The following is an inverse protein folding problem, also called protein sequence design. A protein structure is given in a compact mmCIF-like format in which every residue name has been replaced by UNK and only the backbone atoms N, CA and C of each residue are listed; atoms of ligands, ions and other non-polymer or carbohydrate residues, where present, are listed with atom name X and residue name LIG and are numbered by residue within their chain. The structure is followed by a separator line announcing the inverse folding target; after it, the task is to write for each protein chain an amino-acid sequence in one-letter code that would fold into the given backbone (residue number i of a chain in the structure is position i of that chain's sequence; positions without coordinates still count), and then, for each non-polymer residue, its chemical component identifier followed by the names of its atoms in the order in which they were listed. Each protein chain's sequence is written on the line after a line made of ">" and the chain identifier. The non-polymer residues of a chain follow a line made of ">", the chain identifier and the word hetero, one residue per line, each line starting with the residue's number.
data_IF_693626144444
#
_entry.id   IF_693626144444
#
_cell.length_a   1.000
_cell.length_b   1.000
_cell.length_c   1.000
_cell.angle_alpha   90.00
_cell.angle_beta   90.00
_cell.angle_gamma   90.00
#
_symmetry.space_group_name_H-M   'P 1'
#
loop_
_entity.id
_entity.type
_entity.pdbx_description
1 polymer ?
#
# COMPACT_ATOMS: atom_id res chain seq x y z
N UNK A 1 -0.37 5.65 -10.70
CA UNK A 1 -1.07 6.74 -11.54
C UNK A 1 -3.14 6.79 -11.51
N UNK A 2 -3.37 5.77 -11.97
CA UNK A 2 -5.33 5.29 -11.52
C UNK A 2 -5.50 5.91 -9.93
N UNK A 3 -4.50 5.61 -8.74
CA UNK A 3 -4.72 5.68 -7.49
C UNK A 3 -5.33 6.67 -7.32
N UNK A 4 -3.87 7.75 -7.68
CA UNK A 4 -3.80 8.76 -7.62
C UNK A 4 -4.25 10.11 -8.14
N UNK A 5 -4.93 9.88 -9.61
CA UNK A 5 -5.95 10.88 -10.01
C UNK A 5 -6.93 10.39 -9.22
N UNK A 6 -7.70 9.25 -8.68
CA UNK A 6 -8.92 8.98 -7.89
C UNK A 6 -8.92 9.83 -6.78
N UNK A 7 -7.94 9.52 -6.07
CA UNK A 7 -7.66 9.95 -4.50
C UNK A 7 -8.01 11.78 -4.91
N UNK A 8 -7.12 11.86 -6.05
CA UNK A 8 -7.39 13.66 -5.95
C UNK A 8 -8.96 14.11 -6.47
N UNK A 9 -9.71 13.51 -6.48
CA UNK A 9 -11.35 13.70 -6.63
C UNK A 9 -11.72 13.83 -5.43
N UNK A 10 -11.57 13.04 -4.58
CA UNK A 10 -12.58 12.85 -3.19
C UNK A 10 -12.53 13.87 -2.61
N UNK A 11 -13.53 14.31 -2.01
CA UNK A 11 -14.11 15.44 -0.97
C UNK A 11 -14.86 15.31 -0.50
N UNK A 12 -15.13 16.47 0.94
CA UNK A 12 -16.20 15.93 2.10
C UNK A 12 -16.80 14.55 2.51
N UNK A 13 -15.53 13.98 2.99
CA UNK A 13 -15.66 12.19 3.09
C UNK A 13 -14.70 12.00 3.71
N UNK A 14 -14.96 10.73 4.49
CA UNK A 14 -14.27 9.87 5.60
C UNK A 14 -13.68 8.88 4.91
N UNK A 15 -12.53 8.49 4.63
CA UNK A 15 -11.26 7.72 3.89
C UNK A 15 -10.71 6.82 4.54
N UNK A 16 -10.89 5.67 4.32
CA UNK A 16 -10.08 4.60 4.33
C UNK A 16 -9.34 4.06 3.18
N UNK A 17 -7.94 4.20 3.76
CA UNK A 17 -6.91 3.58 2.60
C UNK A 17 -6.48 2.37 2.85
N UNK A 18 -6.61 1.51 1.92
CA UNK A 18 -5.90 0.36 2.33
C UNK A 18 -4.97 -0.16 0.88
N UNK A 19 -4.22 -1.17 0.63
CA UNK A 19 -3.43 -1.60 -0.31
C UNK A 19 -2.08 -2.57 -0.38
N UNK A 20 -1.60 -3.11 -1.14
CA UNK A 20 -0.60 -4.32 -1.05
C UNK A 20 0.23 -3.62 -1.71
N UNK A 21 1.72 -4.09 -1.00
CA UNK A 21 2.86 -3.54 -1.57
C UNK A 21 3.73 -4.80 -1.52
N UNK A 22 5.61 -4.86 -2.58
CA UNK A 22 5.85 -5.70 -2.51
C UNK A 22 6.91 -5.65 -1.39
N UNK A 23 6.84 -4.27 -0.80
CA UNK A 23 8.11 -4.32 0.61
C UNK A 23 7.52 -4.77 1.64
N UNK A 24 8.42 -4.81 2.61
CA UNK A 24 7.83 -5.50 3.67
C UNK A 24 6.56 -4.17 4.81
N UNK A 25 5.70 -4.80 5.35
CA UNK A 25 4.46 -3.57 5.91
C UNK A 25 5.10 -2.94 6.98
N UNK A 26 5.97 -2.90 7.83
CA UNK A 26 6.15 -2.35 8.71
C UNK A 26 7.51 -1.76 8.63
N UNK A 27 8.13 -1.76 6.95
CA UNK A 27 9.47 -1.10 6.99
C UNK A 27 9.44 0.41 6.43
N UNK A 28 9.96 1.44 6.39
CA UNK A 28 10.04 2.90 6.47
C UNK A 28 9.70 3.00 4.83
N UNK A 29 9.72 2.26 4.03
CA UNK A 29 8.74 2.53 2.25
C UNK A 29 7.42 2.52 2.55
N UNK A 30 6.76 1.36 3.54
CA UNK A 30 5.23 1.11 3.87
C UNK A 30 4.72 2.41 4.27
N UNK A 31 5.39 3.03 5.29
CA UNK A 31 5.42 4.43 5.98
C UNK A 31 4.85 5.23 5.02
N UNK A 32 6.61 5.79 4.52
CA UNK A 32 5.99 6.70 2.89
C UNK A 32 4.76 6.48 2.70
N UNK A 33 4.72 5.53 1.87
CA UNK A 33 3.57 4.94 0.63
C UNK A 33 1.84 5.44 1.64
N UNK A 34 1.73 5.13 3.13
CA UNK A 34 1.18 5.59 3.54
C UNK A 34 0.78 7.00 3.72
N UNK A 35 1.99 7.77 3.93
CA UNK A 35 2.24 8.86 4.09
C UNK A 35 1.47 9.97 2.95
N UNK A 36 2.23 9.60 1.81
CA UNK A 36 1.88 10.03 0.49
C UNK A 36 0.36 9.68 0.27
N UNK A 37 -0.49 8.52 0.65
CA UNK A 37 -1.62 8.62 -0.06
C UNK A 37 -2.46 9.41 1.05
N UNK A 38 -2.23 9.77 2.19
CA UNK A 38 -3.13 10.37 2.93
C UNK A 38 -2.85 12.20 2.84
N UNK A 39 -1.29 12.61 2.69
CA UNK A 39 -1.15 13.58 1.86
C UNK A 39 -1.99 14.15 0.99
N UNK A 40 -2.23 13.51 -0.02
CA UNK A 40 -3.27 13.26 -1.12
C UNK A 40 -4.62 13.59 -0.63
N UNK A 41 -5.21 13.04 0.36
CA UNK A 41 -6.50 13.28 0.45
C UNK A 41 -6.71 14.18 1.45
N UNK A 42 -5.86 14.24 2.29
CA UNK A 42 -6.01 15.60 3.60
C UNK A 42 -5.94 16.29 3.25
N UNK A 43 -5.52 17.00 1.96
CA UNK A 43 -5.38 18.48 1.40
C UNK A 43 -6.68 19.38 1.87
N UNK A 44 -6.38 20.73 1.93
CA UNK A 44 -6.91 21.24 3.42
C UNK A 44 -8.39 21.65 2.10
N UNK A 45 -8.61 22.06 0.97
CA UNK A 45 -9.59 22.27 0.60
C UNK A 45 -10.03 21.09 -0.04
N UNK A 46 -9.99 19.95 0.17
CA UNK A 46 -10.97 18.93 -0.70
C UNK A 46 -12.00 18.50 1.01
N UNK A 47 -11.57 18.62 2.04
CA UNK A 47 -12.32 18.43 3.26
C UNK A 47 -12.90 17.06 4.05
N UNK A 48 -11.78 15.83 3.35
CA UNK A 48 -11.79 15.05 3.65
C UNK A 48 -11.15 14.51 5.02
N UNK A 49 -11.38 13.10 5.92
CA UNK A 49 -10.56 13.29 6.88
C UNK A 49 -10.23 11.21 6.94
N UNK A 50 -9.36 10.98 6.73
CA UNK A 50 -8.52 9.97 7.20
C UNK A 50 -8.97 9.01 8.48
N UNK A 51 -9.69 8.05 8.37
CA UNK A 51 -10.30 7.36 9.38
C UNK A 51 -9.66 5.79 9.44
N UNK A 52 -8.86 5.58 8.52
CA UNK A 52 -7.79 4.30 8.86
C UNK A 52 -6.78 3.86 7.58
N UNK A 53 -5.84 3.03 8.09
CA UNK A 53 -5.27 3.13 7.09
C UNK A 53 -4.49 0.83 7.16
N UNK A 54 -4.37 0.40 6.03
CA UNK A 54 -4.51 -1.04 6.13
C UNK A 54 -3.24 -1.38 4.96
N UNK A 55 -2.07 -2.11 4.98
CA UNK A 55 -1.04 -2.56 4.15
C UNK A 55 -1.16 -3.61 4.37
N UNK A 56 -0.84 -4.35 3.16
CA UNK A 56 -0.17 -6.32 3.22
C UNK A 56 0.86 -6.14 1.91
N UNK A 57 1.63 -7.15 2.45
CA UNK A 57 2.62 -7.47 1.09
C UNK A 57 1.44 -7.85 0.20
N UNK A 58 1.82 -7.70 -1.30
CA UNK A 58 1.16 -8.26 -2.68
C UNK A 58 2.09 -8.81 -3.54
N UNK A 59 2.22 -9.89 -4.67
CA UNK A 59 2.74 -10.25 -5.41
C UNK A 59 3.37 -9.63 -5.92
N UNK A 60 4.39 -8.77 -6.76
CA UNK A 60 5.03 -7.43 -7.72
C UNK A 60 4.47 -8.67 -8.82
N UNK A 61 4.17 -7.86 -9.80
CA UNK A 61 4.07 -8.08 -11.28
C UNK A 61 5.49 -8.95 -11.51
N UNK A 62 5.76 -9.84 -12.24
CA UNK A 62 7.12 -10.50 -12.58
C UNK A 62 7.25 -9.81 -13.85
N UNK A 63 6.56 -9.26 -14.66
CA UNK A 63 7.22 -8.13 -15.43
C UNK A 63 7.53 -6.82 -15.23
N UNK A 64 7.23 -6.03 -14.06
CA UNK A 64 7.78 -5.18 -13.25
C UNK A 64 9.19 -5.44 -12.85
N UNK A 65 9.05 -6.82 -12.37
CA UNK A 65 10.57 -7.28 -11.67
C UNK A 65 11.44 -7.36 -12.85
N UNK A 66 11.26 -7.76 -13.46
CA UNK A 66 12.06 -7.86 -14.80
C UNK A 66 12.23 -6.44 -15.43
N UNK A 67 11.54 -5.86 -15.48
CA UNK A 67 11.94 -4.19 -16.03
C UNK A 67 13.20 -4.00 -15.09
N UNK A 68 12.57 -3.81 -14.15
CA UNK A 68 13.63 -2.98 -12.78
C UNK A 68 14.52 -4.02 -13.01
N UNK A 69 14.86 -5.18 -12.83
CA UNK A 69 16.18 -5.73 -13.14
C UNK A 69 17.19 -5.27 -14.47
N UNK A 70 16.28 -5.04 -15.34
CA UNK A 70 16.81 -4.84 -16.37
C UNK A 70 17.33 -3.27 -16.92
N UNK A 71 16.95 -2.50 -16.25
CA UNK A 71 16.96 -1.21 -16.14
C UNK A 71 17.82 -0.64 -15.19
N UNK A 72 18.04 -1.45 -14.13
CA UNK A 72 18.88 -0.86 -12.90
C UNK A 72 19.82 -1.59 -12.23
N UNK A 73 20.15 -2.74 -12.66
CA UNK A 73 21.37 -3.69 -12.48
C UNK A 73 22.64 -3.26 -11.59
N UNK A 74 22.77 -2.43 -11.85
CA UNK A 74 23.83 -1.78 -10.84
C UNK A 74 22.80 -1.11 -9.75
N UNK A 75 21.87 -0.07 -10.00
CA UNK A 75 21.50 0.36 -8.60
C UNK A 75 20.41 -0.29 -7.98
N UNK A 76 19.88 -1.03 -8.75
CA UNK A 76 19.02 -2.57 -7.87
C UNK A 76 19.59 -3.62 -8.22
N UNK A 77 20.11 -4.58 -7.61
CA UNK A 77 20.67 -5.87 -8.10
C UNK A 77 20.18 -6.58 -7.11
N UNK A 78 19.79 -7.79 -7.50
CA UNK A 78 19.04 -8.81 -6.76
C UNK A 78 19.84 -9.79 -6.05
N UNK A 79 19.63 -8.88 -4.92
CA UNK A 79 20.24 -9.46 -3.30
C UNK A 79 19.64 -10.38 -3.02
N UNK A 80 20.43 -10.97 -1.90
CA UNK A 80 19.69 -12.21 -1.30
C UNK A 80 18.51 -12.16 -0.58
N UNK A 81 18.41 -11.03 0.63
CA UNK A 81 17.64 -10.04 0.84
C UNK A 81 16.20 -9.62 0.05
N UNK A 82 16.48 -9.31 -1.33
CA UNK A 82 15.43 -8.66 -1.96
C UNK A 82 15.07 -9.96 -2.60
N UNK A 83 15.63 -10.76 -2.80
CA UNK A 83 14.81 -12.32 -3.96
C UNK A 83 14.07 -12.86 -2.19
N UNK A 84 14.39 -12.93 -1.03
CA UNK A 84 13.32 -13.58 -0.19
C UNK A 84 12.40 -12.14 0.42
N UNK A 85 12.43 -11.31 0.00
CA UNK A 85 11.25 -10.21 0.00
C UNK A 85 10.36 -10.73 -0.42
N UNK A 86 10.97 -10.97 -2.20
CA UNK A 86 10.22 -10.82 -3.42
C UNK A 86 8.89 -12.31 -3.01
N UNK A 87 10.00 -13.62 -2.73
CA UNK A 87 8.97 -14.45 -2.79
C UNK A 87 8.30 -14.93 -1.62
N UNK A 88 8.45 -13.99 -0.48
CA UNK A 88 7.30 -13.83 0.81
C UNK A 88 6.22 -13.22 0.36
N UNK A 89 6.45 -11.62 -0.60
CA UNK A 89 5.41 -11.04 -0.97
C UNK A 89 4.28 -11.49 -1.94
N UNK A 90 5.22 -12.66 -2.61
CA UNK A 90 4.36 -13.62 -4.05
C UNK A 90 3.30 -14.52 -3.04
N UNK A 91 3.36 -14.61 -1.50
CA UNK A 91 2.37 -15.62 -1.03
C UNK A 91 1.35 -15.05 -0.21
N UNK A 92 1.54 -13.39 -0.88
CA UNK A 92 0.43 -12.20 0.22
C UNK A 92 -0.23 -11.63 -0.96
N UNK A 93 -1.69 -11.20 -0.78
CA UNK A 93 -2.40 -11.49 1.01
C UNK A 93 -2.49 -13.08 0.80
N UNK A 94 -2.52 -13.36 2.06
CA UNK A 94 -2.83 -14.65 2.47
C UNK A 94 -4.30 -14.76 3.30
N UNK A 95 -4.53 -15.64 3.84
CA UNK A 95 -5.88 -16.03 5.19
C UNK A 95 -5.35 -15.04 6.20
N UNK A 96 -4.63 -14.85 6.37
CA UNK A 96 -4.49 -14.00 7.68
C UNK A 96 -4.60 -12.45 7.37
N UNK A 97 -3.58 -12.09 6.09
CA UNK A 97 -3.97 -10.69 5.96
C UNK A 97 -5.21 -10.20 5.62
N UNK A 98 -5.96 -10.74 5.30
CA UNK A 98 -7.67 -10.62 5.21
C UNK A 98 -8.24 -10.68 6.74
N UNK A 99 -8.23 -11.56 7.18
CA UNK A 99 -8.40 -11.49 8.74
C UNK A 99 -8.02 -10.28 9.74
N UNK A 100 -6.72 -9.59 9.35
CA UNK A 100 -6.22 -8.26 9.68
C UNK A 100 -6.81 -7.08 8.81
N UNK A 101 -6.88 -7.28 7.79
CA UNK A 101 -7.87 -6.46 7.08
C UNK A 101 -9.42 -6.40 7.52
N UNK A 102 -9.98 -7.19 8.05
CA UNK A 102 -11.40 -7.40 8.44
C UNK A 102 -11.72 -6.64 9.62
N UNK A 103 -10.52 -6.91 10.53
CA UNK A 103 -10.30 -6.33 11.83
C UNK A 103 -10.25 -4.54 11.76
N UNK A 104 -9.07 -4.31 10.50
CA UNK A 104 -8.89 -2.88 10.36
C UNK A 104 -10.15 -2.20 10.27
N UNK A 105 -11.42 -2.85 9.26
CA UNK A 105 -12.64 -2.24 8.44
C UNK A 105 -13.16 -1.76 10.01
N UNK A 106 -13.03 -3.05 10.54
CA UNK A 106 -14.85 -3.01 11.45
C UNK A 106 -14.37 -1.85 12.28
N UNK A 107 -13.28 -1.51 12.25
CA UNK A 107 -12.65 -0.25 13.53
C UNK A 107 -12.79 0.87 12.58
N UNK A 108 -13.25 0.90 11.43
CA UNK A 108 -13.27 1.84 10.24
C UNK A 108 -15.03 1.83 10.40
N UNK A 109 -15.58 1.26 10.17
CA UNK A 109 -16.96 0.91 10.01
C UNK A 109 -17.59 1.49 11.41
N UNK A 110 -17.06 1.06 12.38
CA UNK A 110 -17.57 1.62 13.89
C UNK A 110 -17.55 3.31 13.85
N UNK A 111 -16.66 3.85 13.65
CA UNK A 111 -16.45 5.45 13.15
C UNK A 111 -17.46 5.87 12.63
N UNK A 112 -17.99 5.29 11.75
CA UNK A 112 -19.40 5.86 10.73
C UNK A 112 -20.36 5.41 11.35
N UNK A 113 -20.71 4.48 11.33
CA UNK A 113 -22.16 3.63 12.05
C UNK A 113 -23.03 4.92 12.61
#
# INVERSE_FOLDING_TARGET
>A
AQAKAYLETVRDANVALFGTLGAWPDSDHARDCIAQGEALVNAPERRNRVIGTYLCQGKVDPKIVAMMQKMASDVHPMTPERKARLEEAAKHPDEADCLRAQEAFKGVAEQVA
#
